data_IF_725015452027
#
_entry.id   IF_725015452027
#
_cell.length_a   1.000
_cell.length_b   1.000
_cell.length_c   1.000
_cell.angle_alpha   90.00
_cell.angle_beta   90.00
_cell.angle_gamma   90.00
#
_symmetry.space_group_name_H-M   'P 1'
#
loop_
_entity.id
_entity.type
_entity.pdbx_description
1 polymer ?
#
# COMPACT_ATOMS: atom_id res chain seq x y z
N UNK A 1 -36.56 33.69 76.70
CA UNK A 1 -36.88 32.07 76.76
C UNK A 1 -35.84 30.77 76.11
N UNK A 2 -35.27 30.03 76.74
CA UNK A 2 -34.79 29.18 76.52
C UNK A 2 -34.92 28.47 74.78
N UNK A 3 -33.98 27.09 74.76
CA UNK A 3 -33.03 27.38 73.06
C UNK A 3 -33.20 26.26 72.53
N UNK A 4 -32.60 25.89 71.46
CA UNK A 4 -31.86 24.61 70.82
C UNK A 4 -30.98 24.70 69.59
N UNK A 5 -30.19 23.94 69.71
CA UNK A 5 -29.12 23.20 68.51
C UNK A 5 -29.62 22.74 67.62
N UNK A 6 -29.19 22.22 66.29
CA UNK A 6 -28.34 21.45 65.69
C UNK A 6 -27.68 21.52 64.36
N UNK A 7 -26.08 21.81 64.19
CA UNK A 7 -25.69 21.03 62.97
C UNK A 7 -26.05 20.42 61.26
N UNK A 8 -24.82 21.26 60.79
CA UNK A 8 -24.01 20.48 59.31
C UNK A 8 -24.93 20.08 58.44
N UNK A 9 -24.17 19.70 56.84
CA UNK A 9 -22.87 19.48 56.87
C UNK A 9 -23.09 19.63 55.13
N UNK A 10 -22.04 20.48 54.46
CA UNK A 10 -22.22 20.64 52.60
C UNK A 10 -21.92 19.68 51.38
N UNK A 11 -21.85 19.90 50.50
CA UNK A 11 -20.68 19.57 49.31
C UNK A 11 -20.57 20.82 48.05
N UNK A 12 -19.72 21.28 47.67
CA UNK A 12 -19.51 22.23 46.74
C UNK A 12 -19.23 20.87 45.37
N UNK A 13 -19.74 21.99 43.90
CA UNK A 13 -19.25 21.15 42.53
C UNK A 13 -19.72 22.90 41.94
N UNK A 14 -18.35 22.80 41.27
CA UNK A 14 -18.39 24.17 40.23
C UNK A 14 -18.17 23.80 38.91
N UNK A 15 -18.93 24.31 38.24
CA UNK A 15 -18.94 24.41 36.38
C UNK A 15 -17.58 24.18 35.63
N UNK A 16 -18.43 23.47 34.62
CA UNK A 16 -17.75 23.37 32.92
C UNK A 16 -17.38 24.57 32.54
N UNK A 17 -16.55 24.91 31.58
CA UNK A 17 -16.08 26.23 30.72
C UNK A 17 -15.10 25.62 29.10
N UNK A 18 -16.48 25.53 27.90
CA UNK A 18 -16.09 25.32 26.93
C UNK A 18 -14.58 26.16 26.48
N UNK A 19 -13.40 25.87 25.63
CA UNK A 19 -12.84 26.17 24.88
C UNK A 19 -12.52 25.67 23.65
N UNK A 20 -13.04 26.10 22.50
CA UNK A 20 -13.08 26.01 20.92
C UNK A 20 -11.78 25.64 21.09
N UNK A 21 -11.28 24.74 19.86
CA UNK A 21 -9.49 24.76 19.29
C UNK A 21 -9.75 24.69 17.95
N UNK A 22 -9.34 26.07 17.31
CA UNK A 22 -9.12 26.11 16.23
C UNK A 22 -7.83 25.06 15.51
N UNK A 23 -8.21 24.04 15.03
CA UNK A 23 -7.00 23.33 14.44
C UNK A 23 -6.81 23.80 12.75
N UNK A 24 -5.45 24.12 13.05
CA UNK A 24 -4.73 24.72 11.88
C UNK A 24 -4.46 23.63 10.77
N UNK A 25 -4.61 23.27 9.68
CA UNK A 25 -4.17 22.27 9.26
C UNK A 25 -2.44 22.27 8.75
N UNK A 26 -1.49 21.82 9.36
CA UNK A 26 -0.32 21.98 8.71
C UNK A 26 0.15 20.91 7.83
N UNK A 27 0.32 20.80 6.41
CA UNK A 27 1.06 19.95 5.62
C UNK A 27 2.32 19.43 6.07
N UNK A 28 2.53 18.66 6.46
CA UNK A 28 3.62 17.44 6.78
C UNK A 28 4.34 16.71 5.83
N UNK A 29 5.28 17.47 5.31
CA UNK A 29 5.89 16.94 4.19
C UNK A 29 6.86 15.47 4.94
N UNK A 30 6.66 14.51 3.87
CA UNK A 30 7.58 13.43 4.11
C UNK A 30 8.77 13.27 4.77
N UNK A 31 9.51 12.59 5.30
CA UNK A 31 11.11 12.19 5.16
C UNK A 31 11.86 12.33 4.43
N UNK A 32 13.00 13.85 4.38
CA UNK A 32 13.63 13.73 2.92
C UNK A 32 14.49 12.14 2.88
N UNK A 33 14.47 11.24 1.99
CA UNK A 33 15.71 9.96 1.48
C UNK A 33 16.57 10.84 0.87
N UNK A 34 17.70 9.39 1.05
CA UNK A 34 18.53 9.45 -0.02
C UNK A 34 18.74 7.97 -0.59
N UNK A 35 18.15 7.36 -2.04
CA UNK A 35 18.11 5.81 -2.55
C UNK A 35 18.03 6.23 -3.93
N UNK A 36 18.66 5.06 -4.36
CA UNK A 36 18.99 4.59 -5.79
C UNK A 36 18.21 3.26 -5.66
N UNK A 37 16.79 3.00 -6.66
CA UNK A 37 16.49 1.58 -6.85
C UNK A 37 16.40 1.56 -8.06
N UNK A 38 16.84 0.52 -8.74
CA UNK A 38 16.04 0.13 -10.24
C UNK A 38 15.63 -1.65 -10.44
N UNK A 39 14.95 -1.62 -11.40
CA UNK A 39 14.45 -3.38 -11.66
C UNK A 39 14.75 -3.13 -13.27
N UNK A 40 15.80 -4.47 -13.88
CA UNK A 40 16.16 -4.45 -15.05
C UNK A 40 15.34 -5.66 -15.33
N UNK A 41 14.49 -5.66 -17.22
CA UNK A 41 14.46 -6.71 -17.87
C UNK A 41 15.34 -7.28 -18.29
N UNK A 42 14.81 -8.88 -18.11
CA UNK A 42 15.43 -10.07 -18.78
C UNK A 42 16.11 -9.25 -20.26
N UNK A 43 17.23 -9.81 -19.80
CA UNK A 43 17.87 -9.08 -21.19
C UNK A 43 18.56 -7.44 -20.88
N UNK A 44 18.28 -6.54 -20.00
CA UNK A 44 18.37 -5.25 -20.24
C UNK A 44 20.47 -5.51 -20.02
N UNK A 45 20.45 -4.98 -21.08
CA UNK A 45 22.18 -4.72 -20.80
C UNK A 45 22.55 -4.28 -19.55
N UNK A 46 22.32 -3.20 -18.96
CA UNK A 46 22.74 -2.30 -18.37
C UNK A 46 22.40 -2.80 -16.74
N UNK A 47 21.42 -3.14 -16.47
CA UNK A 47 20.98 -3.94 -15.29
C UNK A 47 20.86 -5.23 -14.95
N UNK A 48 20.85 -5.93 -16.19
CA UNK A 48 21.55 -7.39 -16.29
C UNK A 48 20.60 -8.57 -15.51
N UNK A 49 18.89 -8.35 -15.88
CA UNK A 49 18.03 -8.68 -15.21
C UNK A 49 17.92 -8.05 -13.65
N UNK A 50 18.65 -7.56 -12.90
CA UNK A 50 18.85 -7.25 -11.72
C UNK A 50 17.98 -6.32 -11.47
N UNK A 51 17.60 -7.15 -10.26
CA UNK A 51 16.63 -5.32 -8.71
C UNK A 51 17.53 -5.32 -7.74
N UNK A 52 17.79 -4.07 -7.41
CA UNK A 52 18.37 -3.56 -6.45
C UNK A 52 18.06 -2.37 -5.93
N UNK A 53 18.57 -1.83 -4.99
CA UNK A 53 18.25 -0.69 -4.03
C UNK A 53 19.25 -0.73 -3.45
N UNK A 54 19.65 0.52 -3.30
CA UNK A 54 20.99 1.53 -2.60
C UNK A 54 20.44 2.67 -1.90
N UNK A 55 21.05 2.25 -0.80
CA UNK A 55 20.93 4.19 0.50
C UNK A 55 22.49 3.80 0.51
N UNK A 56 22.76 4.99 1.61
CA UNK A 56 24.19 5.69 1.51
C UNK A 56 24.76 4.95 2.93
N UNK A 57 24.02 3.52 3.41
CA UNK A 57 24.85 2.64 3.89
C UNK A 57 25.71 1.62 2.86
N UNK A 58 25.27 1.57 1.67
CA UNK A 58 25.71 0.92 0.41
C UNK A 58 26.90 1.34 -0.12
N UNK A 59 27.18 3.02 -0.03
CA UNK A 59 28.21 3.87 -0.64
C UNK A 59 27.86 5.17 -0.77
N UNK A 60 28.71 5.73 -0.90
CA UNK A 60 28.93 7.03 -1.47
C UNK A 60 28.46 7.73 -2.61
N UNK A 61 26.71 8.67 -2.18
CA UNK A 61 25.88 8.85 -3.08
C UNK A 61 25.98 10.69 -3.32
N UNK A 62 26.05 10.90 -4.52
CA UNK A 62 26.50 12.89 -4.70
C UNK A 62 26.18 12.81 -5.95
N UNK A 63 25.75 14.09 -5.73
CA UNK A 63 24.90 15.00 -7.23
C UNK A 63 26.32 15.71 -7.63
N UNK A 64 26.27 16.21 -9.00
CA UNK A 64 27.20 17.10 -9.91
C UNK A 64 26.10 17.40 -10.68
N UNK A 65 26.47 18.78 -11.48
CA UNK A 65 25.74 19.38 -12.48
C UNK A 65 27.21 19.83 -13.74
N UNK A 66 27.05 19.09 -14.61
CA UNK A 66 28.10 19.53 -15.84
C UNK A 66 27.43 20.03 -17.15
N UNK A 67 27.38 20.81 -17.62
CA UNK A 67 27.34 21.21 -18.96
C UNK A 67 25.16 21.09 -18.74
N UNK A 68 24.51 21.93 -17.85
CA UNK A 68 23.35 21.50 -17.24
C UNK A 68 22.63 20.13 -16.94
N UNK A 69 23.40 18.95 -17.23
CA UNK A 69 22.96 18.00 -16.89
C UNK A 69 23.10 17.67 -15.50
N UNK A 70 22.14 17.07 -14.91
CA UNK A 70 22.44 16.52 -13.57
C UNK A 70 22.28 14.97 -13.12
N UNK A 71 23.69 15.14 -12.78
CA UNK A 71 23.96 13.51 -12.75
C UNK A 71 24.20 13.20 -11.06
N UNK A 72 24.00 11.92 -10.93
CA UNK A 72 23.93 11.07 -10.02
C UNK A 72 24.53 10.32 -9.86
N UNK A 73 25.89 9.99 -8.95
CA UNK A 73 26.92 9.36 -8.49
C UNK A 73 26.61 8.28 -7.78
N UNK A 74 27.08 6.79 -7.78
CA UNK A 74 27.29 6.02 -6.29
C UNK A 74 28.42 4.99 -6.65
N UNK A 75 29.58 5.31 -5.79
CA UNK A 75 30.24 4.26 -5.44
C UNK A 75 30.26 3.28 -4.07
N UNK A 76 30.40 2.32 -4.82
CA UNK A 76 30.00 1.12 -3.98
C UNK A 76 31.41 0.30 -3.69
N UNK A 77 31.74 -0.49 -2.38
CA UNK A 77 31.91 -1.77 -2.74
C UNK A 77 31.87 -2.91 -3.82
N UNK A 78 30.70 -2.67 -4.13
CA UNK A 78 29.77 -3.59 -4.62
C UNK A 78 30.43 -3.38 -6.08
N UNK A 79 30.58 -2.02 -6.82
CA UNK A 79 30.41 -1.65 -7.89
C UNK A 79 30.25 -0.23 -8.11
N UNK A 80 29.74 0.78 -9.19
CA UNK A 80 30.14 2.18 -9.28
C UNK A 80 28.73 2.54 -10.15
N UNK A 81 27.57 3.41 -10.36
CA UNK A 81 26.53 3.83 -10.85
C UNK A 81 26.58 4.69 -11.15
N UNK A 82 26.40 5.64 -12.23
CA UNK A 82 26.09 7.08 -12.77
C UNK A 82 24.60 6.99 -13.55
N UNK A 83 23.77 8.16 -13.14
CA UNK A 83 22.78 8.51 -13.73
C UNK A 83 22.87 9.94 -14.12
N UNK A 84 22.34 10.24 -15.08
CA UNK A 84 22.34 11.57 -16.14
C UNK A 84 20.96 12.17 -16.98
N UNK A 85 20.88 13.02 -16.27
CA UNK A 85 19.57 14.26 -16.46
C UNK A 85 19.83 15.23 -17.22
N UNK A 86 18.99 15.47 -18.52
CA UNK A 86 18.96 16.66 -18.94
C UNK A 86 17.45 17.40 -19.73
N UNK A 87 17.52 18.40 -19.59
CA UNK A 87 16.18 19.09 -20.36
C UNK A 87 16.67 19.30 -21.75
N UNK A 88 16.03 19.52 -22.64
CA UNK A 88 15.94 19.65 -24.24
C UNK A 88 17.44 21.09 -24.18
N UNK A 89 17.80 21.46 -25.46
CA UNK A 89 17.62 22.77 -25.77
C UNK A 89 19.38 23.46 -24.76
N UNK A 90 19.54 22.47 -23.72
CA UNK A 90 21.03 23.00 -23.08
C UNK A 90 20.23 23.44 -21.56
N UNK A 91 18.62 23.85 -21.39
CA UNK A 91 18.63 24.32 -20.29
C UNK A 91 18.60 23.99 -18.82
N UNK A 92 17.93 24.70 -17.93
CA UNK A 92 18.06 23.75 -16.57
C UNK A 92 16.96 22.86 -17.05
N UNK A 93 17.13 21.69 -15.91
CA UNK A 93 16.16 20.82 -15.51
C UNK A 93 15.42 21.42 -14.65
N UNK A 94 13.89 21.07 -15.08
CA UNK A 94 12.96 21.63 -13.57
C UNK A 94 12.11 20.37 -13.91
N UNK A 95 11.33 20.38 -13.01
CA UNK A 95 10.25 19.27 -12.55
C UNK A 95 8.95 19.52 -13.76
N UNK A 96 9.10 17.94 -14.36
CA UNK A 96 8.03 17.74 -15.58
C UNK A 96 8.46 16.27 -15.62
N UNK A 97 7.60 16.18 -17.14
CA UNK A 97 7.88 14.95 -17.92
C UNK A 97 8.23 14.89 -19.15
N UNK A 98 9.59 13.89 -19.36
CA UNK A 98 10.50 14.26 -20.18
C UNK A 98 10.03 12.94 -21.17
N UNK A 99 9.48 12.80 -22.08
CA UNK A 99 9.21 11.94 -22.94
C UNK A 99 10.06 11.95 -24.01
N UNK A 100 10.19 10.75 -24.62
CA UNK A 100 11.26 10.34 -25.85
C UNK A 100 12.75 11.28 -25.48
N UNK A 101 12.97 10.51 -24.58
CA UNK A 101 14.64 11.03 -23.68
C UNK A 101 15.42 10.29 -25.01
N UNK A 102 16.58 10.99 -25.02
CA UNK A 102 17.88 10.44 -25.83
C UNK A 102 18.93 10.17 -25.00
N UNK A 103 20.08 9.51 -25.55
CA UNK A 103 21.37 9.55 -24.59
C UNK A 103 21.81 10.79 -24.40
N UNK A 104 21.81 11.87 -25.28
CA UNK A 104 22.04 12.79 -24.84
C UNK A 104 21.16 13.71 -25.25
N UNK A 105 21.01 15.47 -24.74
CA UNK A 105 19.65 16.11 -24.73
C UNK A 105 20.20 16.94 -26.58
N UNK A 106 19.00 16.62 -27.24
CA UNK A 106 18.23 17.42 -28.31
C UNK A 106 18.29 19.06 -27.89
N UNK A 107 17.90 19.67 -29.30
CA UNK A 107 17.05 21.25 -29.20
C UNK A 107 15.32 19.89 -29.30
N UNK A 108 14.47 19.23 -29.16
CA UNK A 108 13.64 18.78 -28.84
C UNK A 108 13.60 17.89 -27.76
N UNK A 109 14.33 17.01 -27.34
CA UNK A 109 14.12 15.83 -26.61
C UNK A 109 15.41 15.73 -25.24
N UNK A 110 14.79 15.64 -24.25
CA UNK A 110 15.76 15.57 -22.94
C UNK A 110 16.54 14.24 -22.95
N UNK A 111 17.95 14.50 -22.53
CA UNK A 111 18.79 13.47 -21.90
C UNK A 111 18.82 12.31 -20.80
N UNK A 112 18.97 11.17 -21.38
CA UNK A 112 19.11 10.19 -20.34
C UNK A 112 20.14 9.17 -20.26
N UNK A 113 21.20 8.89 -19.89
CA UNK A 113 21.94 8.10 -19.85
C UNK A 113 22.11 6.66 -18.39
N UNK A 114 21.92 6.61 -18.18
CA UNK A 114 22.18 5.55 -16.62
C UNK A 114 23.06 3.99 -17.14
N UNK A 115 24.16 4.41 -16.44
CA UNK A 115 24.99 2.94 -16.63
C UNK A 115 25.50 2.55 -15.01
N UNK A 116 26.37 1.33 -15.00
CA UNK A 116 27.24 1.13 -14.30
C UNK A 116 27.79 0.09 -13.89
N UNK A 117 28.76 -0.42 -13.13
CA UNK A 117 29.30 -1.70 -13.18
C UNK A 117 30.38 -1.85 -14.50
N UNK A 118 30.61 -0.95 -15.45
CA UNK A 118 31.19 -1.12 -16.77
C UNK A 118 29.97 -1.51 -17.94
N UNK A 119 28.78 -1.62 -17.40
CA UNK A 119 27.63 -0.93 -18.69
C UNK A 119 27.27 -0.16 -18.91
N UNK A 120 26.68 0.09 -20.16
CA UNK A 120 26.38 1.57 -20.56
C UNK A 120 25.43 1.61 -21.98
N UNK A 121 24.36 1.94 -22.46
CA UNK A 121 24.14 2.14 -23.86
C UNK A 121 25.16 2.73 -24.40
N UNK A 122 25.14 2.64 -25.97
CA UNK A 122 25.28 3.28 -26.97
C UNK A 122 24.36 4.27 -27.34
N UNK A 123 23.63 3.49 -27.56
CA UNK A 123 22.39 4.52 -27.78
C UNK A 123 21.19 4.30 -27.03
N UNK A 124 20.43 5.68 -26.58
CA UNK A 124 19.04 5.42 -25.27
C UNK A 124 18.01 5.49 -26.37
N UNK A 125 16.63 5.20 -25.72
CA UNK A 125 15.62 5.57 -25.93
C UNK A 125 14.80 5.26 -24.36
N UNK A 126 14.19 6.43 -24.02
CA UNK A 126 13.24 6.53 -22.76
C UNK A 126 12.75 7.47 -22.60
N UNK A 127 12.08 7.77 -21.22
CA UNK A 127 11.20 8.63 -20.37
C UNK A 127 11.97 8.90 -19.10
N UNK A 128 11.90 10.17 -18.19
CA UNK A 128 12.04 10.59 -17.02
C UNK A 128 11.28 11.73 -16.81
N UNK A 129 10.66 11.22 -15.11
CA UNK A 129 9.61 12.51 -14.60
C UNK A 129 10.68 13.17 -13.48
N UNK A 130 10.73 14.30 -13.93
CA UNK A 130 11.95 15.17 -12.40
C UNK A 130 10.46 15.34 -11.51
N UNK A 131 10.36 14.85 -10.44
CA UNK A 131 9.54 15.38 -9.64
C UNK A 131 10.32 16.48 -8.50
N UNK A 132 11.33 16.46 -8.52
CA UNK A 132 11.58 17.53 -7.70
C UNK A 132 13.52 17.82 -7.86
N UNK A 133 13.55 19.03 -7.83
CA UNK A 133 15.26 19.69 -8.32
C UNK A 133 15.44 20.89 -7.83
N UNK A 134 16.11 20.86 -6.68
CA UNK A 134 16.40 21.89 -6.24
C UNK A 134 18.13 21.98 -5.94
N UNK A 135 18.61 23.53 -6.83
CA UNK A 135 19.85 23.84 -7.11
C UNK A 135 20.18 24.57 -6.21
N UNK A 136 21.33 24.98 -5.19
CA UNK A 136 21.91 26.08 -4.70
C UNK A 136 22.88 27.12 -5.07
N UNK A 137 23.28 27.96 -4.94
CA UNK A 137 24.25 29.30 -6.02
C UNK A 137 25.40 27.83 -6.12
N UNK A 138 26.08 27.89 -6.91
CA UNK A 138 27.60 27.30 -7.14
C UNK A 138 27.33 25.67 -7.82
N UNK A 139 26.20 25.56 -8.43
CA UNK A 139 25.25 24.29 -8.90
C UNK A 139 25.80 23.21 -8.14
N UNK A 140 25.06 23.70 -6.88
CA UNK A 140 25.41 22.41 -5.64
C UNK A 140 23.64 21.72 -5.49
N UNK A 141 23.48 20.56 -5.74
CA UNK A 141 22.40 20.09 -5.93
C UNK A 141 21.78 19.78 -4.25
N UNK A 142 20.83 20.39 -3.83
CA UNK A 142 20.54 20.13 -2.71
C UNK A 142 19.58 19.56 -2.65
N UNK A 143 18.28 18.74 -3.20
CA UNK A 143 17.48 17.94 -3.52
C UNK A 143 17.26 17.72 -4.77
N UNK A 144 16.99 16.19 -4.99
CA UNK A 144 16.44 15.62 -6.56
C UNK A 144 15.32 14.60 -6.24
N UNK A 145 14.30 14.47 -7.37
CA UNK A 145 13.83 13.08 -7.49
C UNK A 145 13.13 12.88 -8.94
N UNK A 146 14.13 11.61 -9.34
CA UNK A 146 13.29 11.70 -10.46
C UNK A 146 12.91 9.91 -10.87
N UNK A 147 12.20 9.50 -11.59
CA UNK A 147 11.80 8.59 -12.02
C UNK A 147 12.01 8.32 -13.51
N UNK A 148 12.66 7.10 -13.86
CA UNK A 148 13.29 6.95 -15.17
C UNK A 148 12.61 5.20 -15.76
N UNK A 149 12.87 5.27 -17.33
CA UNK A 149 12.90 4.12 -18.06
C UNK A 149 13.49 4.28 -19.20
N UNK A 150 14.88 3.26 -19.48
CA UNK A 150 15.90 3.33 -20.24
C UNK A 150 15.81 2.21 -20.83
N UNK A 151 16.39 2.11 -21.75
CA UNK A 151 16.05 1.00 -23.20
C UNK A 151 17.49 1.27 -24.13
N UNK A 152 18.07 0.53 -23.91
CA UNK A 152 19.17 0.46 -24.87
C UNK A 152 19.82 0.02 -26.61
N UNK A 153 20.09 0.50 -27.20
CA UNK A 153 20.17 0.04 -28.80
C UNK A 153 18.80 -0.07 -29.40
N UNK A 154 17.37 0.62 -28.97
CA UNK A 154 16.10 0.23 -29.55
C UNK A 154 15.63 -1.05 -29.25
N UNK A 155 16.25 -1.67 -28.26
CA UNK A 155 15.81 -2.71 -27.59
C UNK A 155 14.81 -2.56 -26.65
N UNK A 156 13.69 -3.81 -26.44
CA UNK A 156 12.57 -3.85 -25.94
C UNK A 156 12.96 -3.88 -24.36
N UNK A 157 13.57 -4.31 -24.01
CA UNK A 157 14.29 -4.65 -22.15
C UNK A 157 14.38 -3.48 -21.68
N UNK A 158 13.91 -3.19 -20.32
CA UNK A 158 14.01 -1.65 -19.76
C UNK A 158 15.29 -2.13 -18.32
N UNK A 159 15.69 -0.79 -18.45
CA UNK A 159 16.49 -0.66 -17.15
C UNK A 159 15.20 0.63 -16.24
N UNK A 160 14.08 0.28 -15.69
CA UNK A 160 13.09 0.70 -14.98
C UNK A 160 13.70 1.09 -13.33
N UNK A 161 14.21 2.93 -13.31
CA UNK A 161 14.54 3.49 -11.90
C UNK A 161 14.11 4.59 -11.27
N UNK A 162 14.74 4.60 -10.29
CA UNK A 162 14.11 5.86 -8.93
C UNK A 162 15.61 6.31 -8.33
N UNK A 163 15.19 7.48 -8.66
CA UNK A 163 16.65 8.59 -7.46
C UNK A 163 16.16 9.40 -6.63
N UNK A 164 16.00 9.30 -5.58
CA UNK A 164 15.91 10.70 -4.57
C UNK A 164 17.29 10.76 -3.79
N UNK A 165 17.57 11.78 -3.96
CA UNK A 165 18.72 12.92 -3.58
C UNK A 165 17.85 13.65 -2.00
N UNK A 166 18.31 13.38 -0.78
CA UNK A 166 17.63 14.43 0.29
C UNK A 166 16.26 14.70 -0.07
N UNK A 167 15.49 13.75 -0.98
CA UNK A 167 14.01 14.24 -1.04
C UNK A 167 12.87 13.53 -0.66
N UNK A 168 12.12 14.12 -0.44
CA UNK A 168 10.76 13.78 0.80
C UNK A 168 9.80 13.13 -0.30
N UNK A 169 9.99 13.02 -2.11
CA UNK A 169 8.80 12.50 -3.02
C UNK A 169 9.02 11.17 -2.74
N UNK A 170 8.29 10.40 -2.69
CA UNK A 170 7.61 8.75 -2.39
C UNK A 170 8.05 8.20 -3.69
N UNK A 171 8.82 6.82 -3.40
CA UNK A 171 9.00 5.96 -4.65
C UNK A 171 7.91 5.41 -5.19
N UNK A 172 7.98 5.21 -6.58
CA UNK A 172 6.82 4.50 -6.70
C UNK A 172 7.02 3.45 -6.35
N UNK A 173 5.39 2.78 -5.84
CA UNK A 173 5.20 1.57 -6.08
C UNK A 173 5.98 0.09 -7.02
N UNK A 174 6.10 -0.94 -6.58
CA UNK A 174 7.70 -1.42 -7.56
C UNK A 174 7.04 -2.33 -8.82
N UNK A 175 5.89 -1.25 -8.89
CA UNK A 175 5.01 -2.12 -10.62
C UNK A 175 5.76 -1.45 -11.36
N UNK A 176 6.88 -2.83 -12.41
CA UNK A 176 7.39 -2.34 -13.25
C UNK A 176 6.47 -1.24 -14.71
N UNK A 177 6.73 -0.14 -14.86
CA UNK A 177 5.89 0.49 -16.26
C UNK A 177 6.03 -0.95 -17.68
N UNK A 178 5.01 -1.09 -18.08
CA UNK A 178 4.25 -2.31 -19.34
C UNK A 178 4.88 -1.18 -20.72
N UNK A 179 5.45 -2.06 -21.64
CA UNK A 179 5.70 -1.68 -22.71
C UNK A 179 5.22 -0.69 -23.40
N UNK A 180 5.21 0.19 -23.92
CA UNK A 180 4.48 1.61 -24.84
C UNK A 180 3.20 0.05 -25.75
N UNK A 181 1.99 0.64 -25.73
CA UNK A 181 0.64 0.21 -26.53
C UNK A 181 0.13 -1.13 -25.53
N UNK A 182 0.72 -1.60 -24.78
CA UNK A 182 0.04 -2.64 -23.61
C UNK A 182 -0.67 -1.99 -22.62
N UNK A 183 -2.10 -1.95 -22.49
CA UNK A 183 -2.90 -1.22 -21.81
C UNK A 183 -2.75 -1.64 -20.71
N UNK A 184 -1.65 -0.83 -19.59
CA UNK A 184 -1.23 -1.82 -18.48
C UNK A 184 -2.97 -2.00 -17.32
N UNK A 185 -3.16 -3.00 -16.48
CA UNK A 185 -4.02 -2.81 -15.40
C UNK A 185 -4.15 -1.72 -14.43
N UNK A 186 -5.14 -1.10 -14.35
CA UNK A 186 -4.87 0.36 -13.40
C UNK A 186 -4.56 -0.23 -11.92
N UNK A 187 -3.88 0.93 -11.02
CA UNK A 187 -3.35 0.61 -9.66
C UNK A 187 -4.43 0.67 -8.96
N UNK A 188 -4.81 -0.79 -8.66
CA UNK A 188 -6.51 -0.56 -8.30
C UNK A 188 -6.31 -1.50 -6.85
N UNK A 189 -4.71 -1.67 -5.81
CA UNK A 189 -4.81 -2.19 -4.58
C UNK A 189 -5.02 -1.32 -3.66
N UNK A 190 -5.71 -1.64 -2.46
CA UNK A 190 -6.65 -0.74 -1.66
C UNK A 190 -7.25 -1.05 -1.22
N UNK A 191 -8.07 -0.45 -0.38
CA UNK A 191 -9.44 -0.85 0.29
C UNK A 191 -10.51 -0.23 -0.24
N UNK A 192 -11.27 -1.33 -1.08
CA UNK A 192 -12.48 -0.43 -1.87
C UNK A 192 -14.34 -0.71 -0.97
N UNK A 193 -14.99 0.41 -1.23
CA UNK A 193 -16.40 0.09 -0.15
C UNK A 193 -17.53 0.50 -1.17
N UNK A 194 -18.85 0.59 -0.58
CA UNK A 194 -19.66 1.93 -0.99
C UNK A 194 -19.92 2.86 -1.06
N UNK A 195 -19.31 3.58 -0.06
CA UNK A 195 -19.23 4.92 0.88
C UNK A 195 -20.48 4.32 1.75
N UNK A 196 -20.35 5.73 1.79
CA UNK A 196 -20.81 5.73 3.65
C UNK A 196 -22.49 5.29 3.62
N UNK A 197 -22.98 5.26 2.27
CA UNK A 197 -24.63 4.97 2.33
C UNK A 197 -24.05 2.93 2.69
N UNK A 198 -23.18 2.41 2.65
CA UNK A 198 -23.45 0.62 2.82
C UNK A 198 -22.23 1.41 3.69
N UNK A 199 -21.97 1.18 4.99
CA UNK A 199 -21.02 1.48 6.57
C UNK A 199 -20.53 0.13 6.54
N UNK A 200 -19.32 -0.30 6.75
CA UNK A 200 -19.06 -1.73 7.29
C UNK A 200 -18.71 -3.11 7.21
N UNK A 201 -19.01 -2.96 5.39
CA UNK A 201 -18.27 -4.17 4.96
C UNK A 201 -17.60 -3.61 4.01
N UNK A 202 -16.68 -3.83 2.81
CA UNK A 202 -15.63 -3.60 2.23
C UNK A 202 -14.67 -5.12 1.55
N UNK A 203 -14.00 -4.37 0.60
CA UNK A 203 -12.76 -5.29 -0.38
C UNK A 203 -11.53 -4.99 -0.26
N UNK A 204 -10.83 -5.64 0.18
CA UNK A 204 -9.34 -5.40 0.11
C UNK A 204 -8.83 -5.81 -1.21
N UNK A 205 -8.25 -5.17 -1.80
CA UNK A 205 -7.98 -5.69 -3.36
C UNK A 205 -6.24 -5.59 -3.13
N UNK A 206 -5.45 -6.94 -3.68
CA UNK A 206 -3.89 -6.85 -3.63
C UNK A 206 -3.44 -6.70 -4.95
N UNK A 207 -2.75 -6.40 -5.64
CA UNK A 207 -2.38 -6.16 -7.08
C UNK A 207 -0.97 -6.33 -7.12
N UNK A 208 -0.33 -7.95 -7.84
CA UNK A 208 1.09 -7.46 -8.57
C UNK A 208 0.84 -7.97 -10.06
N UNK A 209 1.03 -7.08 -10.91
CA UNK A 209 0.91 -6.53 -12.34
C UNK A 209 -0.39 -6.68 -12.84
N UNK A 210 -0.24 -8.12 -13.40
CA UNK A 210 -1.69 -8.39 -14.01
C UNK A 210 -3.14 -9.73 -12.92
N UNK A 211 -1.83 -9.87 -12.21
CA UNK A 211 -2.54 -10.63 -10.76
C UNK A 211 -3.13 -9.47 -9.71
N UNK A 212 -4.35 -10.00 -9.73
CA UNK A 212 -5.61 -9.39 -8.58
C UNK A 212 -6.08 -10.46 -7.11
N UNK A 213 -5.79 -10.29 -6.08
CA UNK A 213 -6.12 -11.13 -5.14
C UNK A 213 -6.99 -9.98 -4.60
N UNK A 214 -8.65 -10.66 -4.10
CA UNK A 214 -9.40 -9.90 -3.40
C UNK A 214 -10.05 -10.49 -2.16
N UNK A 215 -10.22 -9.80 -0.80
CA UNK A 215 -11.03 -10.25 -0.09
C UNK A 215 -12.55 -9.51 0.39
N UNK A 216 -13.28 -9.97 0.60
CA UNK A 216 -14.52 -9.31 0.95
C UNK A 216 -14.69 -9.84 2.33
N UNK A 217 -14.78 -8.23 3.04
CA UNK A 217 -15.14 -8.88 4.52
C UNK A 217 -16.57 -8.20 4.38
N UNK A 218 -17.94 -8.50 5.25
CA UNK A 218 -19.11 -8.99 4.75
C UNK A 218 -20.16 -9.32 6.00
N UNK A 219 -21.51 -9.55 5.90
CA UNK A 219 -22.09 -9.95 7.09
C UNK A 219 -23.16 -11.03 6.18
N UNK A 220 -23.17 -12.04 6.93
CA UNK A 220 -24.07 -13.11 6.48
C UNK A 220 -25.65 -12.75 6.82
N UNK A 221 -26.14 -13.83 6.32
CA UNK A 221 -28.02 -13.56 6.79
C UNK A 221 -28.50 -13.22 8.06
N UNK A 222 -27.51 -13.55 9.47
CA UNK A 222 -27.64 -13.50 10.80
C UNK A 222 -27.19 -11.81 11.14
N UNK A 223 -26.33 -11.07 10.16
CA UNK A 223 -25.46 -10.27 10.40
C UNK A 223 -23.84 -10.23 11.40
N UNK A 224 -23.84 -11.57 11.08
CA UNK A 224 -22.07 -11.86 11.75
C UNK A 224 -21.40 -11.60 10.59
N UNK A 225 -19.92 -11.26 11.17
CA UNK A 225 -19.03 -11.62 10.47
C UNK A 225 -18.79 -12.72 9.39
N UNK A 226 -18.46 -12.60 8.33
CA UNK A 226 -18.11 -13.62 7.30
C UNK A 226 -17.29 -12.84 5.99
N UNK A 227 -16.13 -13.71 5.48
CA UNK A 227 -15.80 -13.18 4.50
C UNK A 227 -15.34 -14.06 3.22
N UNK A 228 -14.92 -13.57 2.18
CA UNK A 228 -15.10 -13.71 0.44
C UNK A 228 -13.71 -13.54 0.29
N UNK A 229 -13.30 -14.78 -0.73
CA UNK A 229 -12.10 -14.66 -1.38
C UNK A 229 -12.25 -15.04 -2.59
N UNK A 230 -12.04 -13.85 -3.69
CA UNK A 230 -11.38 -13.78 -4.94
C UNK A 230 -10.30 -14.50 -5.18
N UNK A 231 -9.25 -15.93 -5.33
CA UNK A 231 -7.65 -15.48 -4.94
C UNK A 231 -7.35 -15.42 -6.26
N UNK A 232 -8.07 -15.31 -7.45
CA UNK A 232 -7.65 -14.69 -8.80
C UNK A 232 -8.37 -14.61 -9.54
N UNK A 233 -8.18 -14.44 -11.18
CA UNK A 233 -8.74 -14.08 -12.14
C UNK A 233 -8.39 -13.57 -13.47
N UNK A 234 -9.23 -13.13 -14.09
CA UNK A 234 -8.84 -13.09 -16.12
C UNK A 234 -9.43 -11.47 -15.86
N UNK A 235 -8.16 -10.95 -16.54
CA UNK A 235 -8.47 -9.20 -17.51
C UNK A 235 -8.90 -9.21 -18.64
N UNK A 236 -9.88 -8.50 -18.66
CA UNK A 236 -10.29 -8.34 -20.11
C UNK A 236 -9.11 -7.72 -21.43
N UNK A 237 -9.40 -7.60 -21.98
CA UNK A 237 -7.76 -7.06 -23.08
C UNK A 237 -7.58 -6.33 -23.00
N UNK A 238 -8.46 -5.14 -22.45
CA UNK A 238 -8.30 -3.31 -22.32
C UNK A 238 -8.03 -2.95 -20.83
N UNK A 239 -7.72 -4.37 -19.89
CA UNK A 239 -6.99 -4.50 -18.60
C UNK A 239 -8.22 -3.49 -17.70
N UNK A 240 -9.62 -3.40 -18.23
CA UNK A 240 -10.39 -2.31 -17.25
C UNK A 240 -11.07 -3.35 -16.30
N UNK A 241 -12.04 -4.60 -17.08
CA UNK A 241 -12.55 -5.38 -16.17
C UNK A 241 -11.92 -6.84 -15.55
N UNK A 242 -11.98 -7.06 -14.33
CA UNK A 242 -11.66 -8.33 -13.81
C UNK A 242 -12.92 -9.42 -13.75
N UNK A 243 -12.56 -10.43 -13.42
CA UNK A 243 -13.58 -11.34 -13.22
C UNK A 243 -13.04 -12.29 -12.96
N UNK A 244 -13.80 -12.88 -11.80
CA UNK A 244 -13.37 -13.94 -11.02
C UNK A 244 -13.74 -14.84 -9.97
N UNK A 245 -13.67 -15.89 -9.81
CA UNK A 245 -14.60 -17.10 -8.93
C UNK A 245 -14.20 -16.49 -7.42
N UNK A 246 -15.75 -17.05 -6.34
CA UNK A 246 -15.64 -16.61 -5.49
C UNK A 246 -15.74 -17.48 -4.27
N UNK A 247 -14.87 -17.49 -3.28
CA UNK A 247 -14.77 -18.94 -2.45
C UNK A 247 -15.32 -17.90 -0.94
N UNK A 248 -15.96 -18.94 0.00
CA UNK A 248 -16.13 -18.95 1.45
C UNK A 248 -14.85 -20.22 2.51
N UNK A 249 -14.08 -19.57 2.41
CA UNK A 249 -12.77 -20.85 3.11
C UNK A 249 -13.88 -21.33 4.60
N UNK A 250 -13.18 -22.63 4.90
CA UNK A 250 -13.41 -22.77 6.53
C UNK A 250 -11.78 -23.46 6.86
N UNK A 251 -11.86 -23.05 7.97
CA UNK A 251 -10.24 -23.37 8.75
C UNK A 251 -10.78 -23.61 10.22
N UNK A 252 -9.68 -23.31 11.34
CA UNK A 252 -9.52 -23.37 12.36
C UNK A 252 -9.85 -21.68 13.14
N UNK A 253 -9.73 -22.10 14.89
CA UNK A 253 -9.77 -21.02 15.70
C UNK A 253 -8.53 -20.64 15.51
N UNK A 254 -8.40 -19.15 15.51
CA UNK A 254 -7.18 -18.47 15.47
C UNK A 254 -5.98 -18.45 16.41
N UNK A 255 -6.57 -19.22 17.75
CA UNK A 255 -6.01 -19.64 19.03
C UNK A 255 -5.31 -21.35 19.22
N UNK A 256 -6.19 -21.70 18.05
CA UNK A 256 -5.73 -23.30 17.85
C UNK A 256 -6.16 -23.90 16.51
N UNK A 257 -4.61 -23.50 16.16
CA UNK A 257 -4.96 -23.87 15.00
C UNK A 257 -4.28 -25.45 14.26
N UNK A 258 -5.52 -25.80 13.65
CA UNK A 258 -5.11 -27.43 13.10
C UNK A 258 -5.21 -27.21 11.93
N UNK A 259 -4.18 -28.18 10.88
CA UNK A 259 -4.27 -27.62 9.24
C UNK A 259 -4.89 -28.92 8.76
N UNK A 260 -5.29 -29.53 9.29
CA UNK A 260 -6.39 -30.65 8.80
C UNK A 260 -8.29 -30.07 8.94
N UNK A 261 -8.17 -28.96 9.25
CA UNK A 261 -9.29 -28.36 8.90
C UNK A 261 -9.63 -27.47 7.85
N UNK A 262 -8.62 -26.86 7.39
CA UNK A 262 -8.48 -25.89 6.39
C UNK A 262 -9.38 -26.98 5.40
N UNK A 263 -9.71 -26.20 4.73
CA UNK A 263 -11.15 -26.03 3.03
C UNK A 263 -11.10 -24.89 2.67
N UNK A 264 -10.99 -24.89 1.12
CA UNK A 264 -11.55 -23.95 0.37
C UNK A 264 -12.90 -23.89 0.18
N UNK A 265 -13.09 -24.96 0.06
CA UNK A 265 -14.67 -25.56 -0.17
C UNK A 265 -14.96 -25.11 -1.85
N UNK A 266 -16.45 -25.79 -1.83
CA UNK A 266 -16.98 -25.08 -3.34
C UNK A 266 -16.75 -23.83 -4.11
N UNK A 267 -17.02 -23.55 -5.12
CA UNK A 267 -16.79 -22.01 -5.48
C UNK A 267 -18.57 -22.19 -5.18
N UNK A 268 -18.85 -20.42 -4.69
CA UNK A 268 -19.89 -19.62 -3.80
C UNK A 268 -20.50 -19.15 -5.38
N UNK A 269 -20.10 -18.55 -6.41
CA UNK A 269 -20.21 -18.07 -7.36
C UNK A 269 -19.04 -17.37 -8.21
N UNK A 270 -19.20 -16.40 -8.83
CA UNK A 270 -18.32 -14.98 -9.53
C UNK A 270 -18.61 -13.73 -9.34
N UNK A 271 -17.75 -12.83 -9.64
CA UNK A 271 -17.67 -11.66 -9.27
C UNK A 271 -17.12 -10.96 -10.66
N UNK A 272 -17.45 -9.61 -11.12
CA UNK A 272 -17.21 -8.66 -12.10
C UNK A 272 -16.61 -7.20 -11.51
N UNK A 273 -15.63 -7.29 -11.69
CA UNK A 273 -15.08 -5.98 -11.07
C UNK A 273 -14.48 -4.96 -12.26
N UNK A 274 -15.85 -3.78 -13.04
CA UNK A 274 -15.11 -2.83 -13.78
C UNK A 274 -14.67 -1.38 -13.58
N UNK A 275 -13.71 -1.73 -13.81
CA UNK A 275 -13.12 -0.22 -13.03
C UNK A 275 -12.95 0.87 -13.97
N UNK A 276 -13.14 2.64 -13.44
CA UNK A 276 -12.94 3.43 -14.19
C UNK A 276 -11.73 4.25 -13.71
N UNK A 277 -10.95 3.98 -14.28
CA UNK A 277 -9.10 4.10 -13.43
C UNK A 277 -9.21 3.78 -11.91
N UNK A 278 -8.47 4.57 -11.54
CA UNK A 278 -8.09 4.11 -9.62
C UNK A 278 -9.29 4.73 -9.28
N UNK A 279 -10.49 5.32 -9.19
CA UNK A 279 -10.92 6.55 -8.31
C UNK A 279 -12.39 5.41 -8.62
N UNK A 280 -13.10 4.75 -9.04
CA UNK A 280 -14.26 4.14 -9.19
C UNK A 280 -14.35 2.57 -9.62
N UNK A 281 -15.43 1.96 -9.00
CA UNK A 281 -15.33 0.55 -9.80
C UNK A 281 -17.34 0.29 -9.36
N UNK A 282 -17.90 -0.54 -10.76
CA UNK A 282 -18.82 -0.84 -10.45
C UNK A 282 -17.94 -2.77 -10.15
N UNK A 283 -18.71 -2.85 -9.09
CA UNK A 283 -19.05 -4.86 -8.56
C UNK A 283 -20.52 -5.59 -8.75
N UNK A 284 -19.99 -5.98 -9.97
CA UNK A 284 -21.23 -7.36 -10.07
C UNK A 284 -20.95 -8.52 -9.44
N UNK A 285 -21.98 -8.91 -8.93
CA UNK A 285 -21.48 -10.84 -8.30
C UNK A 285 -23.03 -10.75 -8.73
N UNK A 286 -22.53 -12.57 -8.53
CA UNK A 286 -23.65 -13.56 -8.60
C UNK A 286 -23.09 -14.22 -7.37
N UNK A 287 -23.58 -14.89 -6.24
CA UNK A 287 -23.58 -15.57 -4.68
C UNK A 287 -24.59 -16.54 -4.67
N UNK A 288 -24.47 -17.47 -4.80
CA UNK A 288 -24.78 -18.69 -3.87
C UNK A 288 -26.66 -18.07 -4.68
N UNK A 289 -26.58 -17.87 -5.86
CA UNK A 289 -27.52 -17.77 -6.58
C UNK A 289 -28.60 -16.54 -6.73
N UNK A 290 -27.69 -15.34 -5.67
CA UNK A 290 -28.43 -14.06 -5.30
C UNK A 290 -27.23 -13.16 -6.01
N UNK A 291 -28.32 -12.64 -7.11
CA UNK A 291 -27.14 -11.28 -7.96
C UNK A 291 -27.38 -10.16 -7.55
N UNK A 292 -26.39 -9.26 -7.63
CA UNK A 292 -26.41 -7.84 -7.47
C UNK A 292 -25.43 -7.02 -7.98
N UNK A 293 -25.92 -5.91 -7.99
CA UNK A 293 -24.49 -4.74 -8.71
C UNK A 293 -24.38 -3.43 -7.47
N UNK A 294 -22.98 -3.50 -7.20
CA UNK A 294 -22.84 -2.54 -5.99
C UNK A 294 -22.02 -0.97 -6.52
N UNK A 295 -21.56 0.00 -6.43
CA UNK A 295 -21.12 1.36 -6.39
C UNK A 295 -20.01 0.86 -5.80
N UNK A 296 -18.63 0.80 -6.01
CA UNK A 296 -17.84 1.51 -5.05
C UNK A 296 -16.48 2.08 -5.38
N UNK A 297 -15.73 2.81 -4.32
CA UNK A 297 -14.71 3.60 -4.53
C UNK A 297 -13.47 3.33 -3.51
N UNK A 298 -12.58 3.40 -3.47
CA UNK A 298 -11.36 3.48 -2.72
C UNK A 298 -11.81 4.39 -1.64
N UNK A 299 -11.67 3.71 -0.36
CA UNK A 299 -11.69 4.33 0.52
C UNK A 299 -10.27 4.90 1.50
N UNK A 300 -10.94 6.08 1.51
CA UNK A 300 -9.30 7.04 2.22
C UNK A 300 -9.73 6.82 3.31
N UNK A 301 -8.16 6.53 3.80
CA UNK A 301 -8.21 6.84 5.63
C UNK A 301 -6.51 7.33 5.46
N UNK A 302 -5.76 7.27 6.84
CA UNK A 302 -5.04 7.69 6.48
C UNK A 302 -4.57 9.02 7.70
N UNK A 303 -3.68 9.45 8.44
CA UNK A 303 -3.34 10.84 9.21
C UNK A 303 -2.25 11.05 8.51
N UNK A 304 -1.74 12.30 8.72
CA UNK A 304 -0.64 13.12 8.46
C UNK A 304 0.06 11.85 10.29
N UNK A 305 1.46 11.77 9.64
CA UNK A 305 2.20 11.40 11.42
C UNK A 305 3.30 10.50 10.79
N UNK A 306 4.15 10.04 11.60
CA UNK A 306 5.50 9.57 11.34
C UNK A 306 5.14 8.08 10.73
N UNK A 307 5.40 7.63 9.62
CA UNK A 307 5.51 6.92 8.54
C UNK A 307 6.98 6.49 8.62
N UNK A 308 7.18 5.41 9.87
CA UNK A 308 9.23 5.21 9.53
C UNK A 308 9.26 3.91 8.47
N UNK A 309 8.20 3.01 7.80
CA UNK A 309 8.61 2.16 7.04
C UNK A 309 6.92 3.00 5.79
N UNK A 310 7.60 2.32 4.50
CA UNK A 310 6.70 2.30 3.77
C UNK A 310 6.12 1.03 2.90
N UNK A 311 5.30 0.81 1.71
CA UNK A 311 5.39 -0.22 0.94
C UNK A 311 4.65 -1.39 1.66
N UNK A 312 4.09 -1.32 2.80
CA UNK A 312 3.52 -2.53 4.06
C UNK A 312 2.33 -3.12 3.20
N UNK A 313 1.44 -2.74 2.13
CA UNK A 313 0.52 -2.95 1.79
C UNK A 313 0.59 -3.81 1.19
N UNK A 314 -0.11 -4.92 1.43
CA UNK A 314 0.07 -6.55 0.87
C UNK A 314 -1.11 -7.45 1.68
N UNK A 315 -1.31 -8.68 0.95
CA UNK A 315 -1.97 -9.41 2.06
C UNK A 315 -0.67 -10.70 2.75
N UNK A 316 -0.73 -10.02 4.31
CA UNK A 316 -0.05 -10.71 4.93
C UNK A 316 -0.53 -12.27 5.63
N UNK A 317 0.19 -13.23 5.56
CA UNK A 317 -0.25 -14.55 6.46
C UNK A 317 0.97 -15.42 7.03
N UNK A 318 -0.19 -16.41 7.74
CA UNK A 318 1.43 -17.32 8.57
C UNK A 318 2.19 -17.99 7.71
N UNK A 319 2.29 -18.15 6.62
CA UNK A 319 3.31 -19.07 5.57
C UNK A 319 2.40 -20.67 5.66
N UNK A 320 2.59 -21.51 4.87
CA UNK A 320 1.85 -22.69 4.25
C UNK A 320 1.61 -23.76 5.72
N UNK A 321 2.39 -23.39 6.57
CA UNK A 321 2.48 -23.86 8.11
C UNK A 321 0.49 -23.96 8.40
N UNK A 322 0.24 -22.38 8.34
CA UNK A 322 -0.52 -21.86 8.74
C UNK A 322 -1.72 -21.03 8.01
N UNK A 323 -1.71 -22.44 6.61
CA UNK A 323 -3.21 -21.98 5.91
C UNK A 323 -4.12 -21.34 6.13
N UNK A 324 -5.18 -20.86 5.34
CA UNK A 324 -6.62 -20.38 5.27
C UNK A 324 -7.00 -19.30 6.01
N UNK A 325 -6.26 -18.62 6.08
CA UNK A 325 -6.38 -17.58 7.23
C UNK A 325 -5.41 -16.19 6.37
N UNK A 326 -5.32 -15.08 6.54
CA UNK A 326 -4.75 -14.00 6.08
C UNK A 326 -5.17 -12.40 6.95
N UNK A 327 -3.88 -11.45 6.55
CA UNK A 327 -4.54 -10.18 7.35
C UNK A 327 -4.00 -9.06 5.90
N UNK A 328 -5.23 -8.63 5.21
CA UNK A 328 -5.08 -7.63 4.38
C UNK A 328 -4.71 -6.72 5.37
N UNK A 329 -2.95 -5.60 5.27
CA UNK A 329 -2.76 -4.98 5.63
C UNK A 329 -2.70 -3.73 4.35
N UNK A 330 -3.02 -2.36 4.78
CA UNK A 330 -3.51 -1.38 3.56
C UNK A 330 -2.67 -0.12 4.61
N UNK A 331 -2.02 0.42 3.58
CA UNK A 331 -0.81 1.63 4.03
C UNK A 331 -1.28 2.85 3.50
N UNK A 332 -1.90 3.60 4.18
CA UNK A 332 -2.16 5.03 3.75
C UNK A 332 -1.57 6.33 4.77
N UNK A 333 -0.19 6.58 4.29
CA UNK A 333 0.24 7.89 5.06
C UNK A 333 1.18 6.84 6.42
N UNK A 334 0.79 7.41 7.46
CA UNK A 334 1.20 6.78 9.06
C UNK A 334 0.12 5.80 9.79
N UNK A 335 -0.88 5.34 8.79
CA UNK A 335 -1.62 4.50 9.42
C UNK A 335 -1.65 3.44 8.42
N UNK A 336 -2.14 2.13 9.36
CA UNK A 336 -2.03 0.47 8.35
C UNK A 336 -3.53 0.66 8.98
N UNK A 337 -4.24 0.00 7.83
CA UNK A 337 -5.67 -0.21 8.15
C UNK A 337 -5.44 -2.29 7.95
N UNK A 338 -5.57 -2.42 9.19
CA UNK A 338 -5.33 -3.97 8.87
C UNK A 338 -6.80 -4.77 8.86
N UNK A 339 -7.51 -5.48 8.08
CA UNK A 339 -8.52 -6.79 8.23
C UNK A 339 -7.77 -8.00 8.60
N UNK A 340 -7.99 -8.61 9.72
CA UNK A 340 -7.52 -10.06 9.88
C UNK A 340 -8.78 -11.15 9.66
N UNK A 341 -8.32 -11.60 8.71
CA UNK A 341 -9.67 -13.15 8.47
C UNK A 341 -9.54 -14.18 9.21
N UNK A 342 -10.27 -14.84 9.49
CA UNK A 342 -9.63 -16.20 10.42
C UNK A 342 -11.01 -16.17 10.78
N UNK A 343 -11.30 -17.36 11.88
CA UNK A 343 -12.41 -18.34 12.17
C UNK A 343 -12.40 -18.18 13.68
N UNK A 344 -13.84 -18.52 13.90
CA UNK A 344 -14.31 -18.62 15.36
C UNK A 344 -13.77 -19.84 16.19
N UNK A 345 -14.48 -20.16 17.27
CA UNK A 345 -14.77 -21.07 18.08
C UNK A 345 -14.95 -22.70 17.44
N UNK A 346 -15.99 -22.20 17.10
CA UNK A 346 -16.49 -23.25 16.16
C UNK A 346 -16.58 -23.56 14.27
N UNK A 347 -15.01 -22.60 13.98
CA UNK A 347 -14.62 -22.65 12.76
C UNK A 347 -15.32 -22.00 12.19
N UNK A 348 -16.56 -21.15 12.34
CA UNK A 348 -16.62 -19.83 11.37
C UNK A 348 -16.37 -19.09 10.96
N UNK A 349 -16.31 -18.44 9.84
CA UNK A 349 -15.52 -17.80 9.16
C UNK A 349 -15.90 -16.03 10.05
N UNK A 350 -15.04 -15.43 10.39
CA UNK A 350 -14.62 -13.95 10.71
C UNK A 350 -13.81 -12.97 10.58
N UNK A 351 -13.76 -11.79 10.66
CA UNK A 351 -13.06 -11.23 10.38
C UNK A 351 -13.02 -9.54 11.43
N UNK A 352 -11.58 -9.33 11.92
CA UNK A 352 -11.57 -8.55 12.69
C UNK A 352 -10.49 -7.52 12.44
N UNK A 353 -10.90 -6.13 12.33
CA UNK A 353 -10.30 -4.94 12.03
C UNK A 353 -9.69 -4.63 13.55
N UNK A 354 -8.58 -3.54 12.02
CA UNK A 354 -7.59 -2.95 13.05
C UNK A 354 -7.12 -1.69 12.58
N UNK A 355 -8.20 -0.96 12.89
CA UNK A 355 -8.56 0.29 11.95
C UNK A 355 -7.91 1.62 12.23
N UNK A 356 -7.37 1.63 13.62
CA UNK A 356 -6.32 2.39 13.79
C UNK A 356 -5.31 2.20 15.21
N UNK A 357 -4.14 2.63 14.74
CA UNK A 357 -3.09 2.18 15.61
C UNK A 357 -2.03 3.26 15.28
N UNK A 358 -0.64 3.16 16.16
CA UNK A 358 0.35 4.06 16.35
C UNK A 358 1.59 3.34 16.22
N UNK A 359 2.76 4.05 15.08
CA UNK A 359 4.10 3.74 15.56
C UNK A 359 4.50 4.35 16.85
N UNK A 360 4.66 2.44 17.61
CA UNK A 360 5.88 3.29 18.83
C UNK A 360 6.94 2.87 18.71
N UNK A 361 7.74 2.35 17.75
CA UNK A 361 9.21 2.33 17.14
C UNK A 361 9.10 2.40 15.42
N UNK A 362 10.36 2.70 14.84
CA UNK A 362 10.30 2.51 13.66
C UNK A 362 10.10 1.28 12.91
N UNK A 363 9.49 0.34 13.19
CA UNK A 363 9.54 -0.71 13.12
C UNK A 363 8.10 -1.92 13.82
N UNK A 364 7.47 -1.00 14.62
CA UNK A 364 6.57 -1.43 15.58
C UNK A 364 5.07 -0.55 15.57
N UNK A 365 4.05 -1.27 14.91
CA UNK A 365 3.00 -0.79 14.93
C UNK A 365 1.61 -1.14 16.00
N UNK A 366 0.74 -0.45 17.14
CA UNK A 366 0.06 -1.01 17.91
C UNK A 366 -0.78 -0.24 17.67
N UNK A 367 -2.20 -0.91 18.27
CA UNK A 367 -3.40 -0.58 18.43
C UNK A 367 -4.54 -1.43 18.81
N UNK A 368 -5.44 -1.10 18.68
CA UNK A 368 -6.79 -1.86 19.14
C UNK A 368 -7.51 -2.70 18.01
N UNK A 369 -8.17 -3.93 18.76
CA UNK A 369 -8.92 -4.88 18.00
C UNK A 369 -10.05 -4.63 18.12
N UNK A 370 -11.25 -4.63 16.80
CA UNK A 370 -12.49 -4.77 16.86
C UNK A 370 -13.30 -5.80 16.20
N UNK A 371 -14.00 -6.25 16.83
CA UNK A 371 -15.57 -6.81 16.39
C UNK A 371 -16.58 -6.14 15.86
N UNK A 372 -16.94 -6.90 14.64
CA UNK A 372 -18.09 -5.86 14.14
C UNK A 372 -19.50 -6.26 14.00
N UNK A 373 -20.81 -6.09 13.95
CA UNK A 373 -21.80 -6.43 12.95
C UNK A 373 -22.59 -5.85 12.41
N UNK A 374 -22.92 -6.18 11.44
CA UNK A 374 -23.74 -5.56 10.41
C UNK A 374 -24.83 -6.04 9.44
N UNK A 375 -25.58 -5.17 8.12
CA UNK A 375 -26.49 -5.73 7.61
C UNK A 375 -25.99 -6.70 6.92
N UNK A 376 -27.05 -7.58 6.90
CA UNK A 376 -27.10 -8.73 6.03
C UNK A 376 -26.23 -8.22 4.38
N UNK A 377 -24.70 -8.88 3.57
CA UNK A 377 -24.77 -8.07 2.51
C UNK A 377 -25.41 -8.23 1.31
N UNK A 378 -26.07 -9.72 1.48
CA UNK A 378 -26.48 -10.11 -0.09
C UNK A 378 -28.01 -9.59 -0.10
N UNK A 379 -28.13 -8.70 0.87
CA UNK A 379 -30.07 -7.71 1.12
C UNK A 379 -29.59 -6.89 0.79
N UNK A 380 -30.87 -5.86 1.71
CA UNK A 380 -31.06 -4.55 1.30
C UNK A 380 -30.34 -4.15 2.95
N UNK A 381 -29.73 -3.09 2.58
CA UNK A 381 -28.63 -2.60 3.70
C UNK A 381 -29.59 -1.11 4.96
N UNK A 382 -28.81 -1.93 5.57
CA UNK A 382 -29.52 -1.47 7.19
C UNK A 382 -28.67 -0.62 7.70
N UNK A 383 -28.13 0.53 8.01
CA UNK A 383 -27.44 1.44 8.84
C UNK A 383 -27.35 1.07 10.20
N UNK A 384 -28.60 0.65 10.92
CA UNK A 384 -28.66 0.94 12.13
C UNK A 384 -28.28 -0.58 12.80
N UNK A 385 -27.68 -1.45 12.14
CA UNK A 385 -27.39 -2.72 12.17
C UNK A 385 -25.77 -2.85 12.46
N UNK A 386 -24.93 -1.55 11.89
CA UNK A 386 -23.74 -1.71 12.22
C UNK A 386 -23.02 -1.49 13.71
N UNK A 387 -22.32 -2.38 14.32
CA UNK A 387 -21.92 -2.11 15.65
C UNK A 387 -20.45 -2.53 15.46
N UNK A 388 -19.64 -1.68 16.23
CA UNK A 388 -18.12 -2.33 16.51
C UNK A 388 -17.83 -2.35 18.00
N UNK A 389 -17.64 -3.23 18.53
CA UNK A 389 -16.94 -3.40 19.85
C UNK A 389 -15.88 -3.96 19.52
N UNK A 390 -14.76 -3.24 20.42
CA UNK A 390 -13.19 -3.41 20.65
C UNK A 390 -13.12 -4.49 21.66
N UNK A 391 -12.65 -5.39 21.23
CA UNK A 391 -12.29 -6.98 21.61
C UNK A 391 -10.66 -7.35 22.13
N UNK A 392 -9.75 -6.26 21.84
CA UNK A 392 -8.32 -6.61 22.14
C UNK A 392 -7.28 -5.58 21.51
N UNK A 393 -6.47 -5.93 21.69
CA UNK A 393 -4.70 -5.09 21.39
C UNK A 393 -4.43 -5.90 20.22
N UNK A 394 -3.43 -5.16 19.15
CA UNK A 394 -2.43 -6.03 18.47
C UNK A 394 -0.94 -4.99 18.74
N UNK A 395 -0.03 -5.53 18.29
CA UNK A 395 1.25 -5.17 18.05
C UNK A 395 1.80 -6.18 16.75
N UNK A 396 1.66 -5.41 15.93
CA UNK A 396 2.37 -6.05 14.85
C UNK A 396 4.24 -5.08 14.56
N UNK A 397 4.87 -5.97 14.77
CA UNK A 397 6.48 -5.74 14.28
C UNK A 397 6.81 -6.31 13.01
N UNK A 398 7.40 -5.68 12.17
CA UNK A 398 8.27 -5.87 10.93
C UNK A 398 9.90 -6.00 11.19
N UNK A 399 10.20 -7.32 10.33
CA UNK A 399 11.90 -7.36 10.61
C UNK A 399 12.10 -8.12 8.70
N UNK A 400 13.19 -7.07 8.23
CA UNK A 400 13.16 -7.70 7.04
C UNK A 400 12.15 -7.45 6.33
N UNK A 401 11.77 -8.58 5.71
CA UNK A 401 10.37 -8.62 4.43
C UNK A 401 9.26 -9.43 5.42
N UNK A 402 9.46 -9.69 6.38
CA UNK A 402 8.23 -10.41 7.16
C UNK A 402 7.95 -9.57 8.55
N UNK A 403 6.98 -10.38 9.25
CA UNK A 403 6.37 -9.67 10.08
C UNK A 403 5.79 -10.30 11.54
N UNK A 404 5.60 -9.73 12.67
CA UNK A 404 5.14 -10.62 14.00
C UNK A 404 3.90 -9.78 14.03
N UNK A 405 2.51 -10.32 13.98
CA UNK A 405 1.81 -9.89 15.05
C UNK A 405 1.12 -10.67 16.47
N UNK A 406 1.07 -10.28 17.71
CA UNK A 406 1.04 -10.24 18.82
C UNK A 406 -0.26 -9.64 19.26
N UNK A 407 -1.14 -10.76 19.77
CA UNK A 407 -2.42 -9.97 19.99
C UNK A 407 -2.79 -10.84 21.60
N UNK A 408 -3.74 -9.54 21.93
CA UNK A 408 -4.97 -10.28 22.64
C UNK A 408 -6.08 -10.20 22.51
N UNK A 409 -7.22 -10.80 22.47
CA UNK A 409 -8.37 -11.03 21.58
C UNK A 409 -9.29 -12.00 22.51
N UNK A 410 -10.62 -11.57 22.36
CA UNK A 410 -11.26 -12.50 24.08
C UNK A 410 -10.72 -13.10 25.02
N UNK A 411 -10.05 -12.47 25.81
CA UNK A 411 -9.05 -13.40 26.68
C UNK A 411 -7.28 -14.18 25.88
N UNK A 412 -7.80 -14.13 24.52
CA UNK A 412 -6.80 -15.15 24.26
C UNK A 412 -5.14 -14.19 24.01
N UNK A 413 -4.26 -14.82 23.94
CA UNK A 413 -2.99 -13.81 23.99
C UNK A 413 -1.96 -15.25 23.24
N UNK A 414 -1.73 -13.90 21.69
CA UNK A 414 -0.79 -15.12 20.97
C UNK A 414 -0.08 -14.63 19.48
N UNK A 415 1.09 -15.03 19.32
CA UNK A 415 2.53 -14.40 18.33
C UNK A 415 1.90 -15.48 17.49
N UNK A 416 2.10 -14.80 15.96
CA UNK A 416 2.09 -15.14 14.39
C UNK A 416 2.82 -14.46 14.16
N UNK A 417 4.05 -15.44 13.49
CA UNK A 417 4.67 -14.89 12.40
C UNK A 417 4.03 -14.88 10.75
N UNK A 418 4.98 -13.82 10.32
CA UNK A 418 3.66 -13.43 8.88
C UNK A 418 4.62 -13.13 7.62
N UNK A 419 4.59 -13.43 6.69
CA UNK A 419 4.84 -13.61 5.78
C UNK A 419 3.97 -13.15 4.65
N UNK A 420 4.18 -12.27 3.30
CA UNK A 420 3.69 -11.68 2.08
C UNK A 420 3.16 -12.72 1.42
N UNK A 421 1.79 -12.65 1.30
CA UNK A 421 1.34 -13.41 0.27
C UNK A 421 2.03 -13.52 -0.90
N UNK A 422 2.66 -14.74 -1.71
CA UNK A 422 3.16 -14.60 -3.08
C UNK A 422 1.90 -14.85 -3.78
N UNK A 423 2.47 -13.89 -5.19
CA UNK A 423 1.47 -14.23 -6.16
C UNK A 423 2.15 -14.83 -7.57
#
# INVERSE_FOLDING_TARGET
>A
MRPVEFRAMGTLLRSLATAGLFLALFAQHAAAETVFSFRSDPQDYVGAGQTRRFTPADGNMFMEITFKKVIFNLDSPSGYWTAAFSAPNYSDLVPGVYENAERFQTPGNGGLDVGGEGRGCNTTTGRFVVHEVVVAPGDVVQRFAVDFVQHCEGFAPALTGSIRFNSAVPLPSTQAPAPPGVPVAPQVQGLWWSGPQENGWGMSIVQHADQLFAVIYAYDSAGAPTWYVVPGGTWNPQRTIFTGTIYTPHGTPFFAYDPSHWSVGAPRGTITLAFQGSSSATFDYTIDGVSGRKAILPQAFGRDGYTPQAGLSDMWWGGAAQNGWGIALLQQQSVLFSVWFTYGANGAPQWLVMLDGVWTSPSTYEGRIYRTNGSPWLGVYDPALFRTTNVGSFKLRFVGDGAVLEYSVDGHIGSMPLVRQAF
#
